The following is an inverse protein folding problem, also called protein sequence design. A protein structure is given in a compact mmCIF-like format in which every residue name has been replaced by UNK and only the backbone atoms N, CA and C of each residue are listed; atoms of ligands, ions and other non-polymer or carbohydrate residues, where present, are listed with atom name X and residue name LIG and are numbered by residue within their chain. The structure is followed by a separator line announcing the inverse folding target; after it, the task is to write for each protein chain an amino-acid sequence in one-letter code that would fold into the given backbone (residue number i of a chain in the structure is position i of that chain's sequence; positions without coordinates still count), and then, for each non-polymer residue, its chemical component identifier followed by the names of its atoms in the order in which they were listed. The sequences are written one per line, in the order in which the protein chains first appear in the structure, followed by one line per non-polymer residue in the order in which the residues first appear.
data_IF_758478284608
#
_entry.id   IF_758478284608
#
_cell.length_a   1.000
_cell.length_b   1.000
_cell.length_c   1.000
_cell.angle_alpha   90.00
_cell.angle_beta   90.00
_cell.angle_gamma   90.00
#
_symmetry.space_group_name_H-M   'P 1'
#
loop_
_entity.id
_entity.type
_entity.pdbx_description
1 polymer ?
#
# COMPACT_ATOMS: atom_id res chain seq x y z
N UNK A 1 -14.46 20.08 0.00
CA UNK A 1 -14.86 18.60 0.61
C UNK A 1 -14.35 17.57 -0.37
N UNK A 2 -12.86 17.86 0.23
CA UNK A 2 -12.22 16.62 -0.81
C UNK A 2 -12.31 14.67 -0.31
N UNK A 3 -13.37 14.15 -1.20
CA UNK A 3 -12.83 12.98 -1.20
C UNK A 3 -12.36 12.04 -0.68
N UNK A 4 -11.88 12.16 0.82
CA UNK A 4 -10.70 11.51 1.38
C UNK A 4 -10.69 10.19 0.84
N UNK A 5 -11.79 9.24 0.37
CA UNK A 5 -11.95 8.10 -0.74
C UNK A 5 -10.77 8.62 -2.09
N UNK A 6 -11.22 9.17 -2.80
CA UNK A 6 -10.51 9.15 -4.00
C UNK A 6 -8.95 9.91 -3.85
N UNK A 7 -8.57 10.35 -2.44
CA UNK A 7 -7.56 10.86 -2.05
C UNK A 7 -6.62 9.27 -1.91
N UNK A 8 -7.03 8.18 -1.02
CA UNK A 8 -6.41 7.25 -0.82
C UNK A 8 -6.38 6.38 -2.47
N UNK A 9 -7.43 6.52 -2.97
CA UNK A 9 -7.37 5.54 -4.52
C UNK A 9 -6.22 6.17 -5.40
N UNK A 10 -6.57 7.39 -5.52
CA UNK A 10 -5.04 8.24 -6.44
C UNK A 10 -3.99 7.72 -6.13
N UNK A 11 -3.62 7.86 -4.25
CA UNK A 11 -2.03 7.79 -3.66
C UNK A 11 -1.73 5.91 -4.09
N UNK A 12 -2.82 5.26 -3.79
CA UNK A 12 -2.54 3.64 -3.81
C UNK A 12 -2.37 3.88 -5.63
N UNK A 13 -2.85 4.31 -6.37
CA UNK A 13 -2.53 4.29 -7.79
C UNK A 13 -1.53 4.65 -8.39
N UNK A 14 -0.89 5.66 -7.71
CA UNK A 14 0.68 6.57 -8.36
C UNK A 14 1.68 5.18 -7.43
N UNK A 15 1.30 5.07 -6.28
CA UNK A 15 2.21 4.13 -5.74
C UNK A 15 2.45 2.78 -6.52
N UNK A 16 1.43 2.13 -7.07
CA UNK A 16 1.27 0.82 -7.68
C UNK A 16 2.02 0.79 -9.35
N UNK A 17 1.63 2.23 -10.07
CA UNK A 17 2.15 2.76 -11.28
C UNK A 17 4.00 2.55 -10.84
N UNK A 18 4.25 3.22 -9.79
CA UNK A 18 5.71 3.44 -9.39
C UNK A 18 6.31 2.58 -9.24
N UNK A 19 5.78 1.40 -8.13
CA UNK A 19 6.31 0.15 -8.37
C UNK A 19 6.54 -1.29 -9.36
N UNK A 20 5.65 -1.06 -10.43
CA UNK A 20 5.49 -1.45 -11.62
C UNK A 20 7.04 -0.80 -12.65
N UNK A 21 7.14 0.06 -12.20
CA UNK A 21 8.20 0.76 -13.08
C UNK A 21 9.41 0.57 -12.54
N UNK A 22 9.52 -0.30 -11.22
CA UNK A 22 11.00 0.12 -10.79
C UNK A 22 11.97 -1.38 -11.85
N UNK A 23 11.03 -2.66 -11.85
CA UNK A 23 12.03 -3.50 -13.29
C UNK A 23 12.59 -2.86 -13.90
N UNK A 24 11.76 -1.99 -14.43
CA UNK A 24 12.09 -1.15 -15.67
C UNK A 24 13.24 -0.26 -15.71
N UNK A 25 13.65 0.14 -14.44
CA UNK A 25 14.90 0.89 -13.85
C UNK A 25 15.65 0.21 -13.61
N UNK A 26 16.41 0.20 -14.86
CA UNK A 26 18.38 -0.18 -14.35
C UNK A 26 19.39 0.46 -13.63
N UNK A 27 19.00 2.07 -13.97
CA UNK A 27 20.02 3.21 -13.62
C UNK A 27 19.37 3.51 -11.97
N UNK A 28 20.75 3.57 -11.19
CA UNK A 28 20.25 4.60 -9.32
C UNK A 28 19.38 5.63 -9.37
N UNK A 29 19.58 6.71 -10.69
CA UNK A 29 18.94 7.88 -10.85
C UNK A 29 17.26 7.28 -11.06
N UNK A 30 17.29 6.73 -11.61
CA UNK A 30 15.60 6.16 -12.11
C UNK A 30 14.96 5.88 -10.78
N UNK A 31 15.80 5.06 -10.26
CA UNK A 31 15.07 4.23 -9.04
C UNK A 31 15.25 5.94 -8.06
N UNK A 32 16.19 6.42 -8.34
CA UNK A 32 15.60 7.84 -6.94
C UNK A 32 14.77 8.79 -7.73
N UNK A 33 14.69 8.40 -8.34
CA UNK A 33 13.49 9.57 -9.51
C UNK A 33 11.72 8.83 -8.90
N UNK A 34 11.32 7.71 -8.83
CA UNK A 34 11.03 6.56 -8.77
C UNK A 34 10.57 6.70 -7.66
N UNK A 35 11.51 7.41 -6.90
CA UNK A 35 11.30 7.18 -4.66
C UNK A 35 9.94 8.88 -4.32
N UNK A 36 10.22 9.42 -5.22
CA UNK A 36 9.37 10.79 -4.69
C UNK A 36 8.08 10.27 -4.73
N UNK A 37 7.69 9.93 -6.15
CA UNK A 37 5.87 9.51 -6.18
C UNK A 37 5.43 8.50 -5.31
N UNK A 38 6.58 7.35 -5.23
CA UNK A 38 6.17 6.49 -4.15
C UNK A 38 5.74 7.24 -2.86
N UNK A 39 6.97 7.64 -2.26
CA UNK A 39 6.45 8.17 -1.25
C UNK A 39 5.49 9.07 -0.95
N UNK A 40 5.15 10.02 -1.88
CA UNK A 40 3.93 10.45 -1.89
C UNK A 40 2.64 9.98 -1.64
N UNK A 41 2.91 8.90 -2.41
CA UNK A 41 1.65 8.02 -2.86
C UNK A 41 1.35 7.36 -1.33
N UNK A 42 2.35 6.76 -0.52
CA UNK A 42 2.40 6.45 0.68
C UNK A 42 1.91 7.28 2.00
N UNK A 43 2.58 8.31 1.92
CA UNK A 43 2.19 9.75 2.70
C UNK A 43 0.56 10.16 2.22
N UNK A 44 -0.07 9.88 1.58
CA UNK A 44 -1.18 10.50 1.46
C UNK A 44 -2.23 9.22 1.82
N UNK A 45 -1.53 7.72 1.19
CA UNK A 45 -2.52 7.00 1.75
C UNK A 45 -2.62 6.38 3.24
N UNK A 46 -1.76 6.89 4.11
CA UNK A 46 -1.89 5.71 5.65
C UNK A 46 -2.56 7.14 6.22
N UNK A 47 -2.70 8.22 6.37
CA UNK A 47 -2.93 9.05 7.17
C UNK A 47 -4.79 8.79 6.59
N UNK A 48 -5.16 8.62 5.45
CA UNK A 48 -6.38 9.07 4.91
C UNK A 48 -6.82 7.93 5.43
N UNK A 49 -6.27 6.20 5.29
CA UNK A 49 -6.69 5.18 5.68
C UNK A 49 -7.09 5.23 7.16
N UNK A 50 -6.20 5.61 8.08
CA UNK A 50 -6.62 6.16 9.27
C UNK A 50 -7.23 6.72 9.46
N UNK A 51 -7.54 7.90 9.23
CA UNK A 51 -9.21 8.78 9.20
C UNK A 51 -10.28 8.33 8.92
N UNK A 52 -10.44 7.17 7.95
CA UNK A 52 -11.87 6.18 7.84
C UNK A 52 -11.60 5.33 8.91
N UNK A 53 -10.73 5.29 9.67
CA UNK A 53 -10.79 3.91 10.30
C UNK A 53 -11.43 4.57 12.20
N UNK A 54 -10.84 5.62 11.61
CA UNK A 54 -11.34 6.62 13.34
C UNK A 54 -12.82 6.40 13.02
N UNK A 55 -13.22 6.99 11.73
CA UNK A 55 -14.52 7.30 11.04
C UNK A 55 -15.56 6.31 11.55
N UNK A 56 -14.91 5.03 11.14
CA UNK A 56 -16.02 3.51 11.43
C UNK A 56 -15.86 3.80 13.03
N UNK A 57 -14.26 3.23 13.73
CA UNK A 57 -14.54 3.10 15.12
C UNK A 57 -15.06 4.05 15.67
N UNK A 58 -15.94 5.33 15.79
CA UNK A 58 -16.41 6.17 16.07
C UNK A 58 -18.44 4.82 16.49
N UNK A 59 -18.08 4.61 15.19
CA UNK A 59 -19.95 3.66 15.69
C UNK A 59 -19.86 2.89 16.16
N UNK A 60 -18.42 1.84 16.11
CA UNK A 60 -18.25 0.39 16.59
C UNK A 60 -17.16 0.33 17.76
N UNK A 61 -16.65 1.23 18.06
CA UNK A 61 -15.47 1.33 19.43
C UNK A 61 -14.09 1.73 18.88
N UNK A 62 -13.84 2.88 19.43
CA UNK A 62 -12.58 3.20 18.51
C UNK A 62 -11.32 2.65 18.99
N UNK A 63 -11.09 1.67 19.80
CA UNK A 63 -10.34 0.60 20.79
C UNK A 63 -10.43 -0.52 19.85
N UNK A 64 -11.25 -0.93 19.72
CA UNK A 64 -11.44 -2.24 18.95
C UNK A 64 -11.09 -2.38 17.40
N UNK A 65 -11.69 -0.89 17.05
CA UNK A 65 -11.18 -0.73 15.39
C UNK A 65 -9.88 -0.27 14.89
N UNK A 66 -9.40 0.05 16.04
CA UNK A 66 -7.50 0.09 16.11
C UNK A 66 -6.94 -0.43 16.44
N UNK A 67 -7.32 -1.29 17.00
CA UNK A 67 -6.33 -2.44 17.36
C UNK A 67 -6.47 -3.74 16.52
N UNK A 68 -7.56 -3.83 15.69
CA UNK A 68 -7.70 -4.61 14.73
C UNK A 68 -6.90 -4.36 13.28
N UNK A 69 -6.87 -2.24 13.34
CA UNK A 69 -6.27 -2.12 12.32
C UNK A 69 -4.49 -2.21 12.39
N UNK A 70 -4.17 -1.79 13.66
CA UNK A 70 -2.83 -2.29 14.32
C UNK A 70 -2.46 -3.93 14.00
N UNK A 71 -3.09 -4.77 14.89
CA UNK A 71 -2.81 -6.15 14.05
C UNK A 71 -2.39 -6.49 13.02
N UNK A 72 -3.56 -6.06 11.80
CA UNK A 72 -3.08 -5.89 10.04
C UNK A 72 -2.09 -5.59 9.91
N UNK A 73 -1.84 -4.15 10.09
CA UNK A 73 -0.82 -3.77 9.95
C UNK A 73 0.88 -4.47 10.41
N UNK A 74 1.06 -5.15 11.88
CA UNK A 74 2.00 -6.51 11.88
C UNK A 74 1.92 -7.09 11.09
N UNK A 75 1.15 -8.17 10.86
CA UNK A 75 1.01 -8.84 10.10
C UNK A 75 1.17 -8.77 8.87
N UNK A 76 1.05 -7.67 7.90
CA UNK A 76 1.46 -7.07 6.85
C UNK A 76 2.90 -6.83 6.73
N UNK A 77 3.62 -6.40 7.81
CA UNK A 77 4.52 -5.86 7.93
C UNK A 77 5.84 -7.35 8.17
N UNK A 78 5.14 -8.21 8.96
CA UNK A 78 5.82 -9.39 8.86
C UNK A 78 5.94 -10.33 7.75
N UNK A 79 4.60 -10.38 7.12
CA UNK A 79 4.21 -11.47 5.84
C UNK A 79 5.13 -10.64 4.98
N UNK A 80 5.17 -9.44 4.61
CA UNK A 80 5.53 -9.04 3.42
C UNK A 80 6.88 -8.88 2.88
N UNK A 81 8.15 -8.68 4.11
CA UNK A 81 8.79 -9.23 3.89
C UNK A 81 9.80 -10.48 3.46
N UNK A 82 9.10 -11.32 4.60
CA UNK A 82 9.08 -12.79 4.49
C UNK A 82 8.77 -13.25 3.20
N UNK A 83 7.29 -13.19 2.58
CA UNK A 83 7.32 -13.39 1.30
C UNK A 83 7.71 -12.99 0.44
N UNK A 84 8.36 -11.90 0.20
CA UNK A 84 9.22 -11.12 -0.57
C UNK A 84 10.43 -11.81 -0.76
N UNK A 85 11.29 -12.18 0.76
CA UNK A 85 12.67 -13.09 0.62
C UNK A 85 12.33 -14.31 0.12
N UNK A 86 11.25 -15.12 0.01
CA UNK A 86 11.49 -16.00 -0.59
C UNK A 86 10.98 -16.23 -2.10
N UNK A 87 9.85 -15.27 -2.65
CA UNK A 87 10.00 -14.98 -3.67
C UNK A 87 11.32 -13.96 -4.45
N UNK A 88 12.23 -13.37 -4.11
CA UNK A 88 13.77 -12.95 -4.40
C UNK A 88 14.37 -14.12 -4.26
N UNK A 89 14.35 -15.31 -3.52
CA UNK A 89 15.41 -16.03 -3.65
C UNK A 89 15.27 -17.36 -4.62
N UNK A 90 13.65 -17.87 -4.91
CA UNK A 90 13.19 -18.43 -5.73
C UNK A 90 13.19 -18.10 -7.31
N UNK A 91 12.94 -16.64 -7.12
CA UNK A 91 12.65 -16.81 -8.81
C UNK A 91 13.57 -15.49 -9.59
N UNK A 92 13.46 -14.29 -8.80
CA UNK A 92 14.76 -13.08 -8.94
C UNK A 92 13.86 -11.49 -8.60
N UNK A 93 14.78 -10.77 -8.39
CA UNK A 93 14.07 -9.34 -7.72
C UNK A 93 13.39 -8.58 -8.10
N UNK A 94 13.07 -8.60 -9.57
CA UNK A 94 12.24 -8.13 -10.25
C UNK A 94 11.04 -9.06 -10.15
N UNK A 95 10.54 -10.30 -9.73
CA UNK A 95 8.88 -10.98 -9.57
C UNK A 95 8.73 -10.25 -7.90
N UNK A 96 9.82 -9.99 -7.30
CA UNK A 96 8.85 -9.62 -5.73
C UNK A 96 8.28 -8.26 -5.86
N UNK A 97 8.99 -7.40 -7.19
CA UNK A 97 8.15 -5.71 -7.35
C UNK A 97 6.76 -6.22 -7.94
N UNK A 98 6.79 -7.09 -8.84
CA UNK A 98 5.27 -7.51 -9.74
C UNK A 98 4.44 -7.90 -8.74
N UNK A 99 5.04 -8.49 -7.65
CA UNK A 99 3.95 -9.24 -6.54
C UNK A 99 3.78 -8.08 -5.44
N UNK A 100 4.43 -7.65 -5.22
CA UNK A 100 4.08 -6.27 -4.41
C UNK A 100 3.31 -5.51 -5.10
N UNK A 101 3.06 -4.95 -6.55
CA UNK A 101 2.53 -4.45 -7.38
C UNK A 101 1.18 -5.08 -7.37
N UNK A 102 1.00 -6.54 -7.46
CA UNK A 102 -0.12 -7.16 -7.39
C UNK A 102 -0.91 -6.96 -6.61
N UNK A 103 -0.35 -7.60 -5.22
CA UNK A 103 -1.27 -7.27 -3.75
C UNK A 103 -1.27 -6.28 -3.21
N UNK A 104 -0.79 -5.05 -3.62
CA UNK A 104 -0.99 -3.58 -3.23
C UNK A 104 -2.46 -3.41 -4.41
N UNK A 105 -2.74 -3.51 -5.57
CA UNK A 105 -3.15 -3.77 -6.77
C UNK A 105 -5.08 -4.34 -5.79
N UNK A 106 -4.93 -5.44 -5.36
CA UNK A 106 -5.64 -6.33 -4.69
C UNK A 106 -6.18 -5.33 -3.73
N UNK A 107 -5.32 -5.22 -2.75
CA UNK A 107 -5.64 -3.94 -1.67
C UNK A 107 -6.26 -3.12 -1.89
N UNK A 108 -6.35 -2.32 -3.21
CA UNK A 108 -7.18 -1.63 -3.62
C UNK A 108 -7.96 -1.58 -4.07
N UNK A 109 -8.15 -2.83 -4.50
CA UNK A 109 -9.24 -2.80 -5.26
C UNK A 109 -10.69 -3.56 -4.21
N UNK A 110 -10.36 -4.52 -3.41
CA UNK A 110 -10.98 -4.63 -2.17
C UNK A 110 -11.77 -3.04 -1.49
N UNK A 111 -10.52 -2.55 -0.82
CA UNK A 111 -11.22 -1.44 -0.85
C UNK A 111 -11.90 -0.57 -1.23
N UNK A 112 -11.84 0.10 -2.85
CA UNK A 112 -12.66 0.24 -3.09
C UNK A 112 -14.43 -0.12 -3.01
N UNK A 113 -14.00 -1.75 -3.33
CA UNK A 113 -15.23 -2.78 -3.43
C UNK A 113 -16.19 -2.56 -2.19
N UNK A 114 -15.19 -2.58 -1.01
CA UNK A 114 -15.75 -2.32 0.69
C UNK A 114 -16.98 -0.95 1.36
N UNK A 115 -15.73 0.25 0.71
CA UNK A 115 -16.42 1.33 0.52
C UNK A 115 -17.28 1.95 -0.53
N UNK A 116 -18.06 1.18 -0.55
CA UNK A 116 -19.31 1.69 -1.54
C UNK A 116 -20.36 1.75 -0.62
#
# INVERSE_FOLDING_TARGET
RFNRKALVILGNLIYLITVALIPLANTFGQQLWLCFPRAIGGALSMPAATALSVEEGRKFGMGSTMSILMMAMSIGMVLGPTLSGVIADSVDINAVFYFGGAVGLIGTGLFVWFTR
#
